data_IF_803494253099
#
_entry.id   IF_803494253099
#
_cell.length_a   1.000
_cell.length_b   1.000
_cell.length_c   1.000
_cell.angle_alpha   90.00
_cell.angle_beta   90.00
_cell.angle_gamma   90.00
#
_symmetry.space_group_name_H-M   'P 1'
#
loop_
_entity.id
_entity.type
_entity.pdbx_description
1 polymer ?
#
# COMPACT_ATOMS: atom_id res chain seq x y z
N UNK A 1 -6.99 2.24 23.47
CA UNK A 1 -5.20 2.15 22.97
C UNK A 1 -5.40 1.05 21.54
N UNK A 2 -4.74 0.92 20.89
CA UNK A 2 -4.42 -0.07 19.32
C UNK A 2 -3.45 -0.85 19.73
N UNK A 3 -2.75 -1.90 18.87
CA UNK A 3 -1.33 -2.75 18.62
C UNK A 3 -0.43 -2.14 18.84
N UNK A 4 0.54 -3.09 18.50
CA UNK A 4 2.11 -2.86 19.02
C UNK A 4 2.48 -1.78 17.38
N UNK A 5 3.36 -0.40 17.99
CA UNK A 5 3.81 0.23 16.45
C UNK A 5 2.57 0.57 15.22
N UNK A 6 1.69 1.23 15.48
CA UNK A 6 0.87 0.98 14.76
C UNK A 6 1.45 2.35 13.47
N UNK A 7 1.27 1.85 12.01
CA UNK A 7 2.08 1.89 10.85
C UNK A 7 0.66 2.74 9.50
N UNK A 8 0.00 2.02 9.31
CA UNK A 8 -0.80 2.79 8.35
C UNK A 8 -2.35 2.69 8.78
N UNK A 9 -3.17 3.47 8.62
CA UNK A 9 -4.48 4.40 9.06
C UNK A 9 -5.37 4.40 7.72
N UNK A 10 -6.73 4.08 7.81
CA UNK A 10 -7.57 4.16 6.57
C UNK A 10 -9.11 4.47 7.11
N UNK A 11 -10.28 5.17 6.97
CA UNK A 11 -11.49 5.06 7.21
C UNK A 11 -12.20 4.08 6.31
N UNK A 12 -12.68 3.11 6.52
CA UNK A 12 -14.17 2.82 6.02
C UNK A 12 -15.50 2.63 7.16
N UNK A 13 -16.68 2.63 6.61
CA UNK A 13 -18.10 2.45 7.20
C UNK A 13 -17.71 2.80 8.79
N UNK A 14 -17.35 4.29 8.98
CA UNK A 14 -17.69 5.47 10.08
C UNK A 14 -16.39 4.57 11.12
N UNK A 15 -15.35 3.51 10.92
CA UNK A 15 -14.62 3.28 11.46
C UNK A 15 -13.07 3.61 11.13
N UNK A 16 -12.25 3.63 11.84
CA UNK A 16 -10.57 3.48 11.80
C UNK A 16 -10.51 2.03 11.88
N UNK A 17 -9.48 1.88 10.89
CA UNK A 17 -8.64 0.52 10.57
C UNK A 17 -7.16 0.66 10.62
N UNK A 18 -6.20 0.46 11.40
CA UNK A 18 -5.17 0.73 11.88
C UNK A 18 -4.30 -0.80 12.14
N UNK A 19 -3.38 -0.60 10.76
CA UNK A 19 -2.47 -1.68 10.77
C UNK A 19 -1.71 -1.73 12.14
N UNK A 20 -0.80 -2.92 12.96
CA UNK A 20 -0.32 -2.68 13.65
C UNK A 20 1.13 -3.59 13.49
N UNK A 21 1.90 -3.15 13.18
CA UNK A 21 3.03 -3.86 12.57
C UNK A 21 3.93 -4.69 13.60
N UNK A 22 3.91 -4.29 14.65
CA UNK A 22 5.18 -4.25 15.99
C UNK A 22 6.57 -4.28 15.89
N UNK A 23 6.79 -2.88 14.81
CA UNK A 23 8.02 -2.34 14.66
C UNK A 23 9.17 -3.21 14.13
N UNK A 24 10.34 -2.62 14.10
CA UNK A 24 11.22 -3.69 14.00
C UNK A 24 11.93 -3.29 15.42
N UNK A 25 11.55 -3.65 16.26
CA UNK A 25 12.12 -3.71 17.89
C UNK A 25 11.76 -5.24 18.14
N UNK A 26 13.43 -5.36 17.61
CA UNK A 26 14.09 -6.46 17.81
C UNK A 26 14.71 -6.44 19.04
N UNK A 27 14.55 -5.73 19.75
CA UNK A 27 15.35 -5.71 21.15
C UNK A 27 14.33 -5.77 22.77
N UNK A 28 13.01 -5.68 22.75
CA UNK A 28 11.95 -6.03 23.10
C UNK A 28 11.87 -7.84 22.78
N UNK A 29 12.44 -8.52 22.07
CA UNK A 29 12.20 -9.77 22.17
C UNK A 29 10.08 -9.98 21.71
N UNK A 30 9.72 -9.12 21.82
CA UNK A 30 8.33 -9.38 21.22
C UNK A 30 8.04 -9.60 19.86
N UNK A 31 9.23 -9.75 18.81
CA UNK A 31 8.43 -10.19 17.22
C UNK A 31 7.48 -9.04 17.00
N UNK A 32 7.27 -9.21 15.86
CA UNK A 32 6.26 -8.43 15.23
C UNK A 32 4.96 -8.63 15.53
N UNK A 33 3.65 -7.69 15.27
CA UNK A 33 2.25 -7.86 15.38
C UNK A 33 1.75 -8.15 14.13
N UNK A 34 0.39 -8.64 14.25
CA UNK A 34 -0.16 -9.63 13.05
C UNK A 34 -1.86 -8.70 13.27
N UNK A 35 -1.94 -7.48 13.70
CA UNK A 35 -2.88 -7.44 13.95
C UNK A 35 -3.55 -6.00 12.98
N UNK A 36 -5.17 -5.87 13.12
CA UNK A 36 -5.73 -5.13 12.48
C UNK A 36 -6.88 -4.28 13.51
N UNK A 37 -6.20 -3.05 14.22
CA UNK A 37 -7.02 -2.34 15.21
C UNK A 37 -8.15 -1.72 14.37
N UNK A 38 -9.51 -2.18 14.96
CA UNK A 38 -11.10 -1.57 14.44
C UNK A 38 -11.15 -0.44 15.66
N UNK A 39 -11.30 0.57 15.28
CA UNK A 39 -11.99 2.07 15.97
C UNK A 39 -12.55 2.72 15.49
N UNK A 40 -14.12 2.74 16.65
CA UNK A 40 -15.27 3.57 16.04
C UNK A 40 -14.76 4.93 16.45
N UNK A 41 -15.48 5.62 14.96
CA UNK A 41 -15.05 6.79 14.96
C UNK A 41 -15.86 8.32 15.97
N UNK A 42 -17.16 7.37 16.60
CA UNK A 42 -18.35 8.30 17.43
C UNK A 42 -17.87 8.29 18.88
N UNK A 43 -16.98 7.29 19.15
CA UNK A 43 -16.72 6.79 20.40
C UNK A 43 -15.05 6.94 20.90
N UNK A 44 -14.40 6.67 19.59
CA UNK A 44 -13.15 6.25 19.63
C UNK A 44 -12.07 5.37 20.58
N UNK A 45 -13.51 4.39 20.44
CA UNK A 45 -13.25 3.36 21.60
C UNK A 45 -12.92 1.89 20.10
N UNK A 46 -11.72 1.06 20.47
CA UNK A 46 -11.41 -0.19 19.52
C UNK A 46 -12.80 -1.25 19.97
N UNK A 47 -13.05 -1.49 18.98
CA UNK A 47 -14.44 -2.31 18.87
C UNK A 47 -13.97 -3.82 18.45
N UNK A 48 -12.61 -4.01 17.68
CA UNK A 48 -12.28 -5.50 17.28
C UNK A 48 -11.33 -4.99 17.59
N UNK A 49 -9.86 -6.43 17.35
CA UNK A 49 -9.08 -6.24 16.63
C UNK A 49 -8.79 -7.47 15.95
N UNK A 50 -8.35 -7.69 14.72
CA UNK A 50 -8.46 -8.63 13.45
C UNK A 50 -7.39 -8.77 13.70
N UNK A 51 -6.90 -10.58 13.20
CA UNK A 51 -5.40 -11.28 12.97
C UNK A 51 -6.05 -10.99 11.76
N UNK A 52 -4.60 -10.49 11.17
CA UNK A 52 -3.95 -10.50 9.50
C UNK A 52 -3.03 -10.93 8.74
N UNK A 53 -2.39 -11.45 9.84
CA UNK A 53 -0.92 -11.72 9.43
C UNK A 53 0.30 -11.05 9.83
N UNK A 54 1.76 -11.60 9.51
CA UNK A 54 2.68 -10.91 10.34
C UNK A 54 3.13 -9.25 9.90
N UNK A 55 3.75 -8.49 10.50
CA UNK A 55 3.76 -7.42 10.07
C UNK A 55 2.91 -6.47 9.10
N UNK A 56 1.93 -6.16 9.62
CA UNK A 56 0.82 -5.52 8.51
C UNK A 56 1.42 -4.15 8.96
N UNK A 57 1.29 -3.42 7.04
CA UNK A 57 1.62 -2.22 7.04
C UNK A 57 0.87 -1.39 6.22
N UNK A 58 0.74 -1.18 4.79
CA UNK A 58 -0.07 -0.59 3.80
C UNK A 58 -1.15 -1.25 4.16
N UNK A 59 -2.53 -0.41 4.37
CA UNK A 59 -3.89 -0.49 4.64
C UNK A 59 -4.31 0.51 3.51
N UNK A 60 -5.66 0.31 2.91
CA UNK A 60 -6.52 1.14 2.20
C UNK A 60 -8.14 0.63 1.95
N UNK A 61 -8.87 1.48 2.32
CA UNK A 61 -10.16 0.98 1.99
C UNK A 61 -10.45 0.82 0.48
N UNK A 62 -10.76 0.14 0.26
CA UNK A 62 -11.36 -0.49 -1.59
C UNK A 62 -13.17 -0.63 -1.53
N UNK A 63 -13.28 -1.09 -2.77
CA UNK A 63 -14.79 -1.12 -3.00
C UNK A 63 -15.34 -1.33 -1.73
N UNK A 64 -17.05 -1.82 -2.26
CA UNK A 64 -18.02 -2.03 -1.33
C UNK A 64 -17.67 -2.84 0.14
N UNK A 65 -17.87 -2.27 0.82
CA UNK A 65 -17.01 -2.01 2.16
C UNK A 65 -16.02 -2.61 2.69
N UNK A 66 -15.01 -2.62 1.77
CA UNK A 66 -13.66 -3.52 2.08
C UNK A 66 -12.23 -2.71 2.46
N UNK A 67 -11.58 -3.26 2.96
CA UNK A 67 -10.11 -2.53 3.78
C UNK A 67 -8.98 -3.65 3.35
N UNK A 68 -8.25 -3.28 2.39
CA UNK A 68 -7.32 -4.50 1.87
C UNK A 68 -5.33 -3.96 3.17
N UNK A 69 -5.10 -4.48 3.11
CA UNK A 69 -3.61 -4.79 3.37
C UNK A 69 -3.09 -5.40 2.94
N UNK A 70 -1.42 -5.00 3.30
CA UNK A 70 -0.07 -5.33 2.72
C UNK A 70 0.60 -6.29 4.19
N UNK A 71 0.55 -7.17 4.26
CA UNK A 71 1.67 -7.94 5.56
C UNK A 71 2.98 -8.22 4.71
N UNK A 72 3.86 -7.83 5.60
CA UNK A 72 5.23 -7.77 5.04
C UNK A 72 6.02 -9.85 5.29
N UNK A 73 5.53 -10.15 6.54
CA UNK A 73 5.81 -11.70 6.89
C UNK A 73 6.67 -11.19 8.43
N UNK A 74 7.39 -12.43 9.20
CA UNK A 74 7.92 -12.09 10.19
C UNK A 74 9.72 -11.76 9.47
N UNK A 75 10.02 -11.78 8.65
CA UNK A 75 11.22 -11.56 7.88
C UNK A 75 10.81 -11.08 6.09
N UNK A 76 11.10 -9.10 6.46
CA UNK A 76 10.92 -8.87 5.24
C UNK A 76 12.14 -9.10 4.40
N UNK A 77 13.24 -10.01 4.68
CA UNK A 77 13.92 -10.34 3.48
C UNK A 77 13.95 -11.87 2.99
N UNK A 78 12.97 -12.57 3.32
CA UNK A 78 12.50 -13.79 2.84
C UNK A 78 11.55 -13.36 1.98
N UNK A 79 10.72 -12.27 1.86
CA UNK A 79 9.36 -12.09 0.81
C UNK A 79 8.20 -12.38 1.20
N UNK A 80 8.57 -12.93 2.53
CA UNK A 80 6.79 -13.27 2.96
C UNK A 80 5.61 -12.75 2.43
N UNK A 81 5.54 -11.53 1.77
CA UNK A 81 4.93 -10.61 1.57
C UNK A 81 3.50 -11.33 1.33
N UNK A 82 2.11 -10.58 1.73
CA UNK A 82 0.77 -11.14 1.51
C UNK A 82 -0.07 -9.90 1.16
N UNK A 83 -1.34 -10.20 0.54
CA UNK A 83 -2.18 -9.23 0.66
C UNK A 83 -3.54 -9.97 0.80
N UNK A 84 -4.10 -8.92 1.93
CA UNK A 84 -5.06 -9.28 2.68
C UNK A 84 -6.68 -8.80 2.62
N UNK A 85 -7.73 -9.09 2.69
CA UNK A 85 -8.96 -8.52 1.99
C UNK A 85 -9.97 -8.73 3.56
N UNK A 86 -10.29 -7.54 4.36
CA UNK A 86 -11.46 -7.68 4.70
C UNK A 86 -12.61 -7.01 4.98
N UNK A 87 -13.79 -7.66 4.91
CA UNK A 87 -14.92 -7.48 4.96
C UNK A 87 -15.33 -6.41 6.16
N UNK A 88 -15.81 -5.52 5.88
CA UNK A 88 -15.99 -4.63 6.95
C UNK A 88 -17.36 -4.80 7.72
N UNK A 89 -18.15 -5.55 7.06
CA UNK A 89 -19.57 -5.67 7.80
C UNK A 89 -19.63 -6.80 8.39
N UNK A 90 -18.50 -7.80 8.14
CA UNK A 90 -18.09 -9.12 8.99
C UNK A 90 -17.40 -9.57 9.80
N UNK A 91 -16.21 -8.33 9.30
CA UNK A 91 -15.16 -8.42 9.93
C UNK A 91 -14.00 -9.71 9.62
N UNK A 92 -14.93 -10.65 8.48
CA UNK A 92 -13.66 -11.54 7.78
C UNK A 92 -12.84 -11.05 7.13
N UNK A 93 -11.78 -11.63 7.47
CA UNK A 93 -10.22 -11.45 7.13
C UNK A 93 -10.45 -12.78 6.01
N UNK A 94 -9.87 -12.59 4.69
CA UNK A 94 -9.56 -13.16 3.67
C UNK A 94 -7.63 -12.70 3.36
N UNK A 95 -7.08 -13.88 3.05
CA UNK A 95 -5.92 -13.79 2.00
C UNK A 95 -5.98 -14.09 0.72
N UNK A 96 -5.61 -12.94 0.33
CA UNK A 96 -5.03 -13.48 -1.78
C UNK A 96 -4.14 -14.41 -1.83
N UNK A 97 -3.81 -14.62 -2.92
CA UNK A 97 -2.67 -15.21 -3.32
C UNK A 97 -1.75 -14.69 -3.53
N UNK A 98 -1.60 -13.31 -4.05
CA UNK A 98 -0.97 -12.14 -4.22
C UNK A 98 -0.23 -11.70 -3.19
N UNK A 99 1.42 -11.91 -3.63
CA UNK A 99 2.24 -10.96 -3.15
C UNK A 99 2.80 -9.80 -3.28
N UNK A 100 1.95 -8.66 -2.09
CA UNK A 100 2.20 -7.44 -2.47
C UNK A 100 2.89 -6.63 -0.65
N UNK A 101 3.69 -6.26 -1.37
CA UNK A 101 5.00 -5.21 -0.34
C UNK A 101 4.12 -3.82 -0.30
N UNK A 102 3.38 -3.03 -1.86
CA UNK A 102 3.08 -2.07 -1.37
C UNK A 102 1.65 -2.02 -2.52
N UNK A 103 0.97 -0.83 -2.13
CA UNK A 103 -0.58 -1.05 -3.35
C UNK A 103 -0.99 0.61 -3.43
N UNK A 104 -1.49 0.77 -4.54
CA UNK A 104 -2.61 1.56 -4.48
C UNK A 104 -4.06 0.99 -5.33
N UNK A 105 -5.31 1.66 -4.60
CA UNK A 105 -6.03 1.39 -4.86
C UNK A 105 -7.21 2.73 -5.80
N UNK A 106 -7.91 2.23 -7.32
CA UNK A 106 -8.59 3.02 -7.65
C UNK A 106 -9.79 2.91 -8.39
N UNK A 107 -11.08 3.28 -7.56
CA UNK A 107 -12.29 2.08 -7.79
C UNK A 107 -11.82 0.49 -7.28
N UNK A 108 -12.12 -0.16 -7.99
CA UNK A 108 -12.29 -1.80 -8.24
C UNK A 108 -10.78 -2.32 -8.74
N UNK A 109 -9.95 -0.85 -9.29
CA UNK A 109 -8.49 -1.86 -9.89
C UNK A 109 -7.56 -1.24 -8.49
N UNK A 110 -6.79 -2.51 -8.49
CA UNK A 110 -5.67 -2.00 -7.29
C UNK A 110 -4.24 -2.28 -8.33
N UNK A 111 -3.32 -1.41 -8.55
CA UNK A 111 -2.19 -1.44 -8.77
C UNK A 111 -1.14 -2.22 -7.55
N UNK A 112 -0.83 -3.53 -7.65
CA UNK A 112 -0.06 -4.49 -7.12
C UNK A 112 1.68 -4.22 -7.17
N UNK A 113 2.33 -3.32 -6.32
CA UNK A 113 3.70 -3.69 -6.38
C UNK A 113 4.04 -4.80 -5.80
N UNK A 114 5.24 -5.36 -6.39
CA UNK A 114 6.11 -6.43 -5.74
C UNK A 114 7.21 -6.31 -6.28
N UNK A 115 8.46 -6.37 -5.13
CA UNK A 115 10.21 -6.31 -5.90
C UNK A 115 10.78 -7.78 -5.08
N UNK A 116 11.31 -8.60 -6.07
CA UNK A 116 12.04 -9.72 -5.81
C UNK A 116 13.08 -9.76 -5.62
N UNK A 117 13.48 -9.48 -4.58
CA UNK A 117 15.32 -9.10 -3.83
C UNK A 117 16.26 -10.47 -4.40
N UNK A 118 15.52 -11.50 -4.87
CA UNK A 118 16.93 -12.72 -5.43
C UNK A 118 17.14 -12.21 -6.86
N UNK A 119 15.71 -12.06 -7.87
CA UNK A 119 16.17 -11.41 -8.82
C UNK A 119 16.27 -10.20 -9.37
N UNK A 120 16.39 -9.35 -8.14
CA UNK A 120 16.16 -7.63 -8.13
C UNK A 120 15.82 -7.15 -8.94
N UNK A 121 13.91 -7.54 -9.17
CA UNK A 121 12.88 -6.96 -9.95
C UNK A 121 12.03 -6.66 -9.21
N UNK A 122 11.39 -5.50 -9.79
CA UNK A 122 9.95 -5.27 -10.14
C UNK A 122 8.73 -5.50 -10.59
N UNK A 123 8.11 -5.68 -10.11
CA UNK A 123 6.69 -5.89 -11.25
C UNK A 123 5.28 -4.81 -10.68
N UNK A 124 4.85 -4.31 -11.26
CA UNK A 124 3.64 -3.53 -10.97
C UNK A 124 2.27 -3.94 -11.79
N UNK A 125 1.18 -5.37 -10.76
CA UNK A 125 0.63 -5.75 -11.67
C UNK A 125 -0.87 -4.78 -11.14
N UNK A 126 -1.59 -4.83 -12.46
CA UNK A 126 -3.27 -4.56 -12.04
C UNK A 126 -4.22 -5.78 -11.77
N UNK A 127 -5.20 -5.26 -10.90
CA UNK A 127 -5.62 -6.70 -10.50
C UNK A 127 -7.16 -5.67 -9.76
N UNK A 128 -8.12 -6.90 -10.28
CA UNK A 128 -9.57 -6.27 -10.02
C UNK A 128 -9.98 -6.87 -8.57
N UNK A 129 -10.02 -6.08 -8.07
CA UNK A 129 -10.60 -6.26 -6.77
C UNK A 129 -12.29 -6.80 -6.52
N UNK A 130 -12.84 -6.79 -7.34
CA UNK A 130 -13.98 -7.77 -7.27
C UNK A 130 -14.09 -9.25 -8.14
N UNK A 131 -13.59 -8.95 -8.96
CA UNK A 131 -13.66 -10.58 -9.47
C UNK A 131 -12.71 -11.20 -9.19
N UNK A 132 -11.75 -10.32 -8.44
CA UNK A 132 -10.04 -11.53 -7.94
C UNK A 132 -9.47 -11.57 -9.22
N UNK A 133 -9.32 -11.08 -10.42
CA UNK A 133 -8.54 -11.62 -11.31
C UNK A 133 -7.07 -10.74 -12.13
N UNK A 134 -6.45 -10.99 -12.45
CA UNK A 134 -5.19 -10.15 -12.89
C UNK A 134 -5.45 -9.38 -14.27
N UNK A 135 -5.92 -8.19 -14.29
CA UNK A 135 -6.25 -7.58 -15.31
C UNK A 135 -4.76 -7.33 -16.28
N UNK A 136 -3.39 -7.03 -16.01
CA UNK A 136 -2.44 -6.83 -16.05
C UNK A 136 -1.23 -6.90 -15.64
N UNK A 137 -0.20 -7.75 -15.83
CA UNK A 137 0.67 -8.29 -15.14
C UNK A 137 2.01 -7.45 -14.87
N UNK A 138 2.12 -6.61 -15.92
CA UNK A 138 2.93 -5.70 -15.95
C UNK A 138 2.00 -3.96 -16.20
N UNK A 139 1.87 -3.22 -15.18
CA UNK A 139 1.52 -1.90 -15.37
C UNK A 139 1.65 -1.01 -16.67
N UNK A 140 3.20 -1.10 -16.46
CA UNK A 140 4.06 0.01 -17.28
C UNK A 140 4.32 -0.88 -18.88
N UNK A 141 3.94 0.04 -20.10
CA UNK A 141 3.56 -0.36 -21.34
C UNK A 141 4.98 0.06 -22.10
N UNK A 142 5.69 1.66 -21.35
CA UNK A 142 6.23 2.07 -22.63
C UNK A 142 7.48 1.70 -22.45
N UNK A 143 8.08 0.60 -22.12
CA UNK A 143 9.63 -0.49 -21.12
C UNK A 143 10.40 0.95 -20.20
N UNK A 144 9.37 1.63 -19.31
CA UNK A 144 10.27 2.56 -18.59
C UNK A 144 10.54 1.61 -17.59
N UNK A 145 11.74 1.64 -16.97
CA UNK A 145 12.58 0.86 -16.07
C UNK A 145 12.70 1.43 -14.69
N UNK A 146 11.63 0.54 -13.31
CA UNK A 146 11.66 1.44 -11.79
C UNK A 146 12.61 0.43 -11.44
N UNK A 147 13.39 0.44 -10.77
CA UNK A 147 14.73 -0.60 -10.21
C UNK A 147 14.30 -0.66 -8.66
N UNK A 148 14.14 0.36 -8.07
CA UNK A 148 13.48 -0.22 -6.53
C UNK A 148 12.17 1.15 -6.47
N UNK A 149 10.83 0.18 -6.62
CA UNK A 149 10.03 1.13 -6.49
C UNK A 149 9.66 0.95 -5.11
N UNK A 150 9.49 2.51 -4.68
CA UNK A 150 9.06 2.78 -2.71
C UNK A 150 7.98 2.79 -2.58
N UNK A 151 6.95 3.70 -3.15
CA UNK A 151 5.81 4.15 -3.02
C UNK A 151 5.06 4.36 -4.07
N UNK A 152 4.44 3.93 -3.99
CA UNK A 152 2.79 4.36 -5.04
C UNK A 152 1.63 4.67 -4.78
N UNK A 153 1.05 5.63 -5.28
CA UNK A 153 0.06 6.52 -5.15
C UNK A 153 -0.69 6.91 -6.42
N UNK A 154 -2.01 7.12 -6.25
CA UNK A 154 -3.18 7.98 -7.56
C UNK A 154 -3.18 9.11 -6.79
N UNK A 155 -3.03 9.92 -7.87
CA UNK A 155 -4.33 10.66 -7.55
C UNK A 155 -5.64 11.11 -8.16
N UNK A 156 -6.08 11.38 -6.72
CA UNK A 156 -7.51 11.20 -6.71
C UNK A 156 -8.52 11.97 -7.93
N UNK A 157 -7.45 12.83 -8.37
CA UNK A 157 -8.75 14.57 -9.01
C UNK A 157 -7.96 13.45 -10.96
N UNK A 158 -7.03 12.84 -11.13
CA UNK A 158 -6.64 12.73 -12.69
C UNK A 158 -6.36 10.88 -12.87
N UNK A 159 -6.78 10.14 -11.79
CA UNK A 159 -6.44 9.28 -11.60
C UNK A 159 -4.78 8.22 -12.04
N UNK A 160 -3.97 9.78 -12.45
CA UNK A 160 -2.12 9.26 -12.49
C UNK A 160 -1.89 8.29 -11.89
N UNK A 161 -1.25 7.61 -12.36
CA UNK A 161 -0.22 6.69 -11.30
C UNK A 161 0.78 7.20 -10.91
N UNK A 162 1.29 7.63 -9.53
CA UNK A 162 2.57 8.33 -9.24
C UNK A 162 3.31 6.98 -8.59
N UNK A 163 4.92 7.09 -9.03
CA UNK A 163 5.87 6.28 -8.22
C UNK A 163 6.74 6.59 -7.92
N UNK A 164 7.35 6.42 -6.75
CA UNK A 164 8.35 6.95 -6.08
C UNK A 164 9.65 5.87 -6.33
N UNK A 165 10.71 6.43 -6.53
CA UNK A 165 11.59 5.32 -6.45
C UNK A 165 13.24 5.60 -5.60
N UNK A 166 13.53 4.60 -4.54
CA UNK A 166 14.70 5.02 -3.92
C UNK A 166 15.89 4.52 -4.50
N UNK A 167 15.76 3.89 -5.65
CA UNK A 167 17.46 3.88 -5.92
C UNK A 167 18.59 2.85 -5.40
N UNK A 168 19.37 3.16 -4.42
CA UNK A 168 20.45 2.62 -3.64
C UNK A 168 19.97 2.48 -1.93
N UNK A 169 18.57 3.42 -1.74
CA UNK A 169 18.29 3.81 -0.29
C UNK A 169 19.19 4.92 0.36
N UNK A 170 20.19 5.36 -0.46
CA UNK A 170 21.38 6.20 0.30
C UNK A 170 21.48 7.87 -0.64
N UNK A 171 20.93 7.53 -2.00
CA UNK A 171 20.78 8.88 -3.07
C UNK A 171 19.42 9.17 -2.51
N UNK A 172 19.21 10.27 -3.47
CA UNK A 172 18.14 10.72 -3.40
C UNK A 172 17.16 9.77 -4.69
N UNK A 173 16.07 9.55 -4.17
CA UNK A 173 15.27 9.19 -5.37
C UNK A 173 14.50 10.14 -6.57
N UNK A 174 13.59 9.43 -7.23
CA UNK A 174 13.30 9.80 -8.03
C UNK A 174 11.45 9.81 -7.61
N UNK A 175 10.51 11.08 -8.62
CA UNK A 175 9.26 10.53 -8.69
C UNK A 175 8.70 10.52 -10.18
N UNK A 176 7.93 9.31 -10.45
CA UNK A 176 7.50 8.92 -11.98
C UNK A 176 5.84 8.99 -11.67
N UNK A 177 5.55 9.80 -12.70
CA UNK A 177 4.00 9.50 -12.93
C UNK A 177 3.26 9.40 -14.52
N UNK A 178 2.59 7.97 -14.26
CA UNK A 178 2.23 7.03 -15.29
C UNK A 178 0.93 7.59 -15.61
N UNK A 179 0.04 7.97 -16.84
CA UNK A 179 -1.21 7.81 -17.29
C UNK A 179 -2.00 6.49 -16.89
N UNK A 180 -3.65 6.38 -16.79
CA UNK A 180 -4.16 4.86 -16.60
C UNK A 180 -3.56 3.66 -18.11
N UNK A 181 -2.86 4.12 -18.81
CA UNK A 181 -2.58 2.65 -19.79
C UNK A 181 -1.24 2.68 -19.89
N UNK A 182 -0.60 3.48 -18.72
CA UNK A 182 0.68 2.92 -18.31
C UNK A 182 2.45 3.29 -18.93
N UNK A 183 1.86 4.55 -19.24
CA UNK A 183 2.81 5.14 -20.10
C UNK A 183 3.84 6.56 -19.37
N UNK A 184 4.78 6.75 -19.37
CA UNK A 184 5.54 7.76 -18.20
C UNK A 184 5.03 8.95 -19.15
N UNK A 185 4.35 10.07 -17.99
CA UNK A 185 4.11 11.35 -18.51
C UNK A 185 5.48 12.02 -18.13
N UNK A 186 5.68 12.14 -17.05
CA UNK A 186 6.79 13.21 -16.88
C UNK A 186 7.81 11.79 -15.51
N UNK A 187 9.21 12.57 -15.54
CA UNK A 187 10.31 12.14 -14.22
C UNK A 187 10.50 13.24 -13.32
N UNK A 188 10.36 13.42 -12.50
CA UNK A 188 11.26 14.49 -11.45
C UNK A 188 12.48 13.58 -10.50
N UNK A 189 13.28 14.16 -11.02
CA UNK A 189 15.01 13.33 -10.15
C UNK A 189 15.13 14.25 -9.10
N UNK A 190 15.86 13.26 -7.89
CA UNK A 190 16.49 14.01 -6.89
C UNK A 190 15.50 14.71 -6.27
N UNK A 191 14.13 13.96 -5.91
CA UNK A 191 13.38 14.83 -4.90
C UNK A 191 13.45 14.20 -3.47
N UNK A 192 13.99 13.34 -2.93
CA UNK A 192 14.60 13.64 -1.46
C UNK A 192 15.29 11.71 -1.49
N UNK A 193 15.38 11.72 -0.23
CA UNK A 193 15.99 10.17 0.43
C UNK A 193 14.88 9.72 0.87
N UNK A 194 14.75 8.30 0.29
CA UNK A 194 13.31 6.97 0.06
C UNK A 194 11.88 7.86 0.14
N UNK A 195 11.70 8.70 -0.66
CA UNK A 195 10.37 9.49 -0.95
C UNK A 195 9.30 8.29 -1.25
N UNK A 196 8.11 8.37 -0.36
CA UNK A 196 7.36 7.06 -0.18
C UNK A 196 5.59 7.55 -0.65
N UNK A 197 5.26 8.70 0.58
CA UNK A 197 3.75 9.24 0.91
C UNK A 197 3.90 9.95 -0.40
N UNK A 198 2.85 10.37 -1.23
CA UNK A 198 2.20 11.90 -1.72
C UNK A 198 0.91 11.95 -1.17
N UNK A 199 0.82 13.46 -0.84
CA UNK A 199 -0.83 13.99 -0.81
C UNK A 199 -0.90 15.27 -1.55
N UNK A 200 -1.94 14.71 -2.28
CA UNK A 200 -2.52 15.09 -3.47
C UNK A 200 -3.83 16.46 -2.83
N UNK A 201 -3.26 17.82 -3.13
CA UNK A 201 -4.27 19.11 -3.23
C UNK A 201 -5.26 19.68 -4.41
N UNK A 202 -6.20 19.69 -3.85
CA UNK A 202 -7.10 20.46 -5.12
C UNK A 202 -6.84 21.94 -4.25
N UNK A 203 -6.12 22.67 -5.32
CA UNK A 203 -5.54 23.89 -5.67
C UNK A 203 -6.84 24.21 -6.63
N UNK A 204 -8.11 24.35 -5.91
CA UNK A 204 -9.22 25.81 -6.74
C UNK A 204 -7.96 26.65 -7.47
N UNK A 205 -8.22 26.51 -8.72
CA UNK A 205 -7.17 27.73 -9.28
C UNK A 205 -7.58 29.19 -8.85
N UNK A 206 -6.69 29.67 -7.86
CA UNK A 206 -7.28 31.45 -7.11
C UNK A 206 -6.78 31.86 -8.81
N UNK A 207 -7.85 32.51 -9.31
CA UNK A 207 -7.74 33.31 -10.44
C UNK A 207 -7.25 34.59 -9.54
N UNK A 208 -6.40 34.95 -10.17
CA UNK A 208 -6.04 36.37 -9.64
C UNK A 208 -6.70 37.66 -10.40
#
# INVERSE_FOLDING_TARGET
SVGRNPDGICVQNEKLYISNSGGLDYSSGLGVDNTVSVVDIATFKESSKLTVGPNPGKIVAGPDETVYVATRGEDVEAGDYNFVKIDCRTNKVTQSNEKVQNFAIDGEIAYLYNYNYNTQTSSIKMFNLKTEDTIRENFITDGTVIKTPYGININPYSNNVYITEARDYTTYGDLLCFNQQGQLMFRLNNIGLNPNTIAFSDKASQSD
#
